data_IF_255069322021
#
_entry.id   IF_255069322021
#
_cell.length_a   1.000
_cell.length_b   1.000
_cell.length_c   1.000
_cell.angle_alpha   90.00
_cell.angle_beta   90.00
_cell.angle_gamma   90.00
#
_symmetry.space_group_name_H-M   'P 1'
#
loop_
_entity.id
_entity.type
_entity.pdbx_description
1 polymer ?
#
# COMPACT_ATOMS: atom_id res chain seq x y z
N UNK A 1 -11.03 -7.37 -0.98
CA UNK A 1 -10.20 -6.32 -1.72
C UNK A 1 -9.47 -7.50 -2.28
N UNK A 2 -8.80 -7.32 -3.69
CA UNK A 2 -8.01 -7.99 -3.98
C UNK A 2 -7.31 -7.00 -5.05
N UNK A 3 -6.85 -6.25 -5.45
CA UNK A 3 -7.02 -5.08 -6.29
C UNK A 3 -6.35 -3.65 -5.99
N UNK A 4 -5.80 -2.80 -6.68
CA UNK A 4 -5.54 -1.91 -6.56
C UNK A 4 -7.09 -0.86 -6.94
N UNK A 5 -7.48 -1.50 -8.13
CA UNK A 5 -8.56 -1.04 -8.49
C UNK A 5 -9.91 -1.40 -7.27
N UNK A 6 -9.90 -2.22 -7.17
CA UNK A 6 -10.87 -2.80 -5.61
C UNK A 6 -10.88 -1.69 -4.72
N UNK A 7 -9.37 -1.56 -4.53
CA UNK A 7 -8.80 -0.36 -3.44
C UNK A 7 -9.68 1.09 -3.37
N UNK A 8 -9.54 1.15 -5.04
CA UNK A 8 -9.73 3.26 -5.26
C UNK A 8 -11.27 2.97 -5.65
N UNK A 9 -11.99 1.91 -6.11
CA UNK A 9 -13.36 1.63 -5.87
C UNK A 9 -14.07 1.80 -4.50
N UNK A 10 -13.26 1.00 -3.42
CA UNK A 10 -13.71 1.26 -2.17
C UNK A 10 -13.36 2.37 -1.24
N UNK A 11 -12.41 3.13 -2.22
CA UNK A 11 -12.53 4.67 -1.76
C UNK A 11 -13.56 5.55 -1.86
N UNK A 12 -13.36 5.19 -3.40
CA UNK A 12 -14.65 6.48 -3.59
C UNK A 12 -16.09 6.16 -3.45
N UNK A 13 -16.53 4.90 -3.21
CA UNK A 13 -17.69 4.92 -2.73
C UNK A 13 -17.83 5.36 -1.22
N UNK A 14 -16.64 5.41 -0.19
CA UNK A 14 -16.69 6.17 1.18
C UNK A 14 -16.94 7.92 1.21
N UNK A 15 -17.46 7.84 2.17
CA UNK A 15 -17.72 9.44 2.26
C UNK A 15 -16.15 9.50 3.37
N UNK A 16 -15.34 8.88 3.65
CA UNK A 16 -14.72 9.32 4.85
C UNK A 16 -13.44 9.26 3.86
N UNK A 17 -12.46 9.59 4.32
CA UNK A 17 -11.00 8.97 4.22
C UNK A 17 -10.37 7.84 4.11
N UNK A 18 -9.93 7.06 3.15
CA UNK A 18 -9.08 5.68 3.34
C UNK A 18 -7.77 5.82 4.07
N UNK A 19 -7.86 5.70 5.54
CA UNK A 19 -6.65 5.45 6.58
C UNK A 19 -5.80 4.32 5.65
N UNK A 20 -4.44 4.94 5.59
CA UNK A 20 -3.54 4.15 4.75
C UNK A 20 -2.30 4.30 5.90
N UNK A 21 -1.60 3.56 6.24
CA UNK A 21 -0.50 3.09 7.35
C UNK A 21 1.06 3.44 6.70
N UNK A 22 1.71 3.95 7.14
CA UNK A 22 3.09 4.37 6.87
C UNK A 22 4.22 4.32 7.68
N UNK A 23 5.44 3.85 7.19
CA UNK A 23 6.61 3.70 8.08
C UNK A 23 7.19 5.23 9.27
N UNK A 24 6.45 5.90 8.31
CA UNK A 24 7.15 7.60 9.20
C UNK A 24 6.78 8.57 7.93
N UNK A 25 6.30 9.84 8.95
CA UNK A 25 5.64 10.97 7.55
C UNK A 25 7.43 11.21 7.01
N UNK A 26 6.97 11.59 5.26
CA UNK A 26 8.17 11.99 4.73
C UNK A 26 8.84 10.67 4.09
N UNK A 27 8.67 9.57 4.46
CA UNK A 27 9.12 8.53 4.14
C UNK A 27 9.16 8.22 2.93
N UNK A 28 9.63 7.32 2.03
CA UNK A 28 9.07 6.80 0.83
C UNK A 28 8.11 6.31 0.22
N UNK A 29 7.61 5.16 1.10
CA UNK A 29 6.14 4.79 1.29
C UNK A 29 4.47 5.88 1.60
N UNK A 30 5.16 6.78 2.47
CA UNK A 30 4.59 8.11 2.85
C UNK A 30 4.41 9.19 1.52
N UNK A 31 5.29 9.53 0.84
CA UNK A 31 5.08 9.50 -0.76
C UNK A 31 4.30 9.20 -1.49
N UNK A 32 4.57 8.13 -1.68
CA UNK A 32 3.66 6.88 -2.32
C UNK A 32 1.85 7.22 -2.31
N UNK A 33 1.51 7.16 -0.74
CA UNK A 33 0.32 6.77 -0.56
C UNK A 33 0.07 8.45 -0.68
N UNK A 34 0.39 9.63 -0.54
CA UNK A 34 -0.07 11.09 -1.23
C UNK A 34 -0.29 10.70 -2.54
N UNK A 35 1.22 10.20 -3.43
CA UNK A 35 1.06 10.03 -4.88
C UNK A 35 -0.27 9.74 -5.47
N UNK A 36 -0.72 8.32 -4.55
CA UNK A 36 -1.84 7.79 -5.18
C UNK A 36 -2.86 8.40 -5.00
N UNK A 37 -3.07 9.17 -3.90
CA UNK A 37 -4.54 9.77 -3.85
C UNK A 37 -4.28 11.06 -4.84
N UNK A 38 -3.43 11.38 -5.04
CA UNK A 38 -3.20 12.60 -6.06
C UNK A 38 -3.79 11.53 -7.57
N UNK A 39 -3.10 11.08 -8.28
CA UNK A 39 -3.54 10.02 -9.38
C UNK A 39 -4.47 9.37 -9.32
N UNK A 40 -5.07 8.66 -8.13
CA UNK A 40 -6.57 8.15 -8.23
C UNK A 40 -7.68 8.88 -7.80
N UNK A 41 -7.50 9.90 -7.71
CA UNK A 41 -8.65 10.77 -7.12
C UNK A 41 -9.11 10.36 -5.89
N UNK A 42 -8.34 9.96 -4.88
CA UNK A 42 -9.07 9.26 -4.25
C UNK A 42 -8.76 10.18 -2.13
N UNK A 43 -9.40 10.17 -1.33
CA UNK A 43 -8.93 11.04 -0.03
C UNK A 43 -8.33 9.70 0.82
N UNK A 44 -7.01 10.00 1.32
CA UNK A 44 -6.39 9.26 1.55
C UNK A 44 -6.09 10.50 3.43
N UNK A 45 -6.17 9.12 4.62
CA UNK A 45 -5.28 9.90 5.67
C UNK A 45 -4.67 9.16 5.94
N UNK A 46 -2.96 9.92 6.10
CA UNK A 46 -1.85 9.35 6.18
C UNK A 46 -1.93 8.72 7.66
N UNK A 47 -1.53 7.54 8.20
CA UNK A 47 -1.06 7.42 9.46
C UNK A 47 0.30 6.88 10.32
N UNK A 48 1.04 7.64 10.16
CA UNK A 48 2.24 7.71 10.36
C UNK A 48 2.62 6.29 11.39
N UNK A 49 3.26 5.89 11.36
CA UNK A 49 3.97 5.06 12.73
C UNK A 49 5.73 5.21 12.35
N UNK A 50 6.29 4.84 14.10
CA UNK A 50 7.75 5.22 13.85
C UNK A 50 7.98 3.59 13.51
N UNK A 51 8.06 3.64 11.85
CA UNK A 51 8.90 2.20 11.38
C UNK A 51 8.20 1.50 10.73
N UNK A 52 8.90 1.11 9.84
CA UNK A 52 7.97 0.04 9.15
C UNK A 52 7.34 -1.39 10.06
N UNK A 53 7.80 -2.01 10.90
CA UNK A 53 7.65 -3.34 12.18
C UNK A 53 6.65 -2.46 12.80
N UNK A 54 6.27 -1.38 13.47
CA UNK A 54 4.94 -0.95 14.42
C UNK A 54 3.83 -1.10 13.12
N UNK A 55 4.27 -0.46 11.41
CA UNK A 55 3.35 -0.71 10.90
C UNK A 55 2.41 -1.83 10.21
N UNK A 56 3.42 -2.73 10.09
CA UNK A 56 2.74 -3.58 9.69
C UNK A 56 2.10 -4.48 10.59
N UNK A 57 2.35 -3.93 11.99
CA UNK A 57 1.35 -4.85 13.03
C UNK A 57 0.17 -4.07 13.34
N UNK A 58 0.13 -3.06 12.71
CA UNK A 58 -1.03 -2.14 12.70
C UNK A 58 -2.14 -3.31 11.42
N UNK A 59 -1.59 -3.18 10.68
CA UNK A 59 -2.31 -4.01 9.80
C UNK A 59 -2.82 -5.38 10.00
N UNK A 60 -2.06 -6.49 10.78
CA UNK A 60 -1.86 -7.69 11.06
C UNK A 60 -2.86 -7.57 11.84
N UNK A 61 -2.98 -6.20 13.00
CA UNK A 61 -3.96 -6.23 14.23
C UNK A 61 -5.21 -5.92 13.67
N UNK A 62 -5.93 -6.02 12.15
CA UNK A 62 -6.83 -4.99 11.56
C UNK A 62 -7.21 -3.29 12.02
N UNK A 63 -6.36 -2.61 12.91
CA UNK A 63 -6.28 -1.60 12.98
C UNK A 63 -6.83 -0.51 11.58
N UNK A 64 -5.80 -1.21 10.80
CA UNK A 64 -6.16 0.09 9.32
C UNK A 64 -6.13 -1.53 8.65
N UNK A 65 -6.85 -1.08 7.10
CA UNK A 65 -7.07 -2.30 6.22
C UNK A 65 -6.02 -2.08 5.40
N UNK A 66 -5.21 -1.20 4.68
CA UNK A 66 -4.08 -0.78 3.65
C UNK A 66 -2.97 0.11 4.78
N UNK A 67 -2.05 -0.16 4.13
CA UNK A 67 -0.82 0.40 3.85
C UNK A 67 0.02 0.53 3.29
N UNK A 68 1.32 1.03 3.10
CA UNK A 68 2.39 1.55 1.99
C UNK A 68 4.18 1.05 2.97
N UNK A 69 4.63 0.72 2.70
CA UNK A 69 5.61 -0.06 3.29
C UNK A 69 6.55 -0.70 2.43
N UNK A 70 7.71 -0.72 3.08
CA UNK A 70 8.74 -1.06 2.31
C UNK A 70 8.66 -2.75 1.86
N UNK A 71 9.22 -3.51 0.96
CA UNK A 71 9.23 -5.08 0.52
C UNK A 71 10.05 -5.90 1.86
N UNK A 72 11.14 -5.41 2.21
CA UNK A 72 11.79 -6.55 3.45
C UNK A 72 11.11 -6.99 4.26
N UNK A 73 10.40 -5.90 5.22
CA UNK A 73 10.19 -6.20 6.68
C UNK A 73 8.59 -6.99 5.99
N UNK A 74 7.77 -6.69 4.79
CA UNK A 74 6.45 -6.90 4.44
C UNK A 74 6.72 -8.25 3.84
N UNK A 75 7.74 -8.53 3.36
CA UNK A 75 7.93 -10.24 2.95
C UNK A 75 7.69 -11.48 3.30
N UNK A 76 7.98 -11.30 4.46
CA UNK A 76 7.36 -12.55 5.50
C UNK A 76 6.45 -12.77 5.48
N UNK A 77 5.92 -11.84 5.82
CA UNK A 77 3.72 -11.76 6.25
C UNK A 77 3.64 -12.00 4.92
N UNK A 78 3.97 -11.42 3.03
CA UNK A 78 3.25 -11.93 2.25
C UNK A 78 3.42 -13.14 1.47
N UNK A 79 4.65 -13.52 1.99
CA UNK A 79 5.08 -15.46 2.34
C UNK A 79 3.95 -16.15 2.85
N UNK A 80 3.89 -15.46 3.74
CA UNK A 80 3.21 -16.48 4.87
C UNK A 80 1.37 -16.06 4.43
N UNK A 81 1.11 -15.24 3.75
CA UNK A 81 -0.45 -14.93 3.46
C UNK A 81 -0.72 -14.40 4.51
N UNK A 82 -0.40 -14.09 5.34
CA UNK A 82 -0.99 -13.31 6.92
C UNK A 82 -0.99 -11.35 5.93
N UNK A 83 -0.40 -10.96 4.90
CA UNK A 83 -0.11 -9.89 4.59
C UNK A 83 -1.02 -10.43 2.58
N UNK A 84 -2.14 -9.42 2.29
CA UNK A 84 -2.17 -9.41 0.52
C UNK A 84 -1.00 -8.11 0.12
N UNK A 85 -0.29 -8.08 -0.53
CA UNK A 85 0.24 -7.58 -1.49
C UNK A 85 -0.30 -7.05 -2.54
N UNK A 86 -0.76 -5.50 -2.60
CA UNK A 86 -2.11 -5.21 -4.06
C UNK A 86 -1.02 -4.95 -5.11
N UNK A 87 -0.01 -4.24 -4.90
CA UNK A 87 0.99 -3.84 -6.01
C UNK A 87 2.71 -3.93 -5.25
N UNK A 88 3.43 -3.62 -5.91
CA UNK A 88 4.97 -3.20 -5.76
C UNK A 88 4.98 -2.15 -6.61
N UNK A 89 6.16 -1.05 -6.13
CA UNK A 89 6.43 -0.02 -6.52
C UNK A 89 7.87 0.40 -7.29
N UNK A 90 7.35 -0.75 -8.01
CA UNK A 90 9.13 -1.14 -9.07
C UNK A 90 8.78 -1.22 -10.27
N UNK A 91 9.80 -0.80 -11.31
CA UNK A 91 9.70 -1.12 -12.63
C UNK A 91 8.41 -2.22 -13.22
N UNK A 92 9.49 -3.44 -12.21
CA UNK A 92 8.98 -4.40 -12.50
C UNK A 92 8.58 -5.18 -11.42
N UNK A 93 7.86 -6.61 -11.31
CA UNK A 93 7.10 -7.46 -10.76
C UNK A 93 8.77 -7.64 -9.96
N UNK A 94 8.50 -8.17 -8.65
CA UNK A 94 9.22 -8.43 -7.66
C UNK A 94 9.43 -10.14 -7.86
N UNK A 95 11.15 -10.58 -8.00
CA UNK A 95 11.84 -12.13 -8.49
C UNK A 95 10.86 -13.32 -8.03
N UNK A 96 10.71 -13.13 -6.83
CA UNK A 96 10.06 -14.20 -5.49
C UNK A 96 8.47 -13.65 -5.11
N UNK A 97 7.39 -12.82 -6.13
CA UNK A 97 6.26 -12.18 -6.08
C UNK A 97 5.66 -11.90 -7.31
N UNK A 98 6.09 -13.44 -8.40
CA UNK A 98 5.94 -13.15 -9.56
C UNK A 98 3.52 -12.59 -9.79
N UNK A 99 3.34 -13.07 -9.19
CA UNK A 99 1.80 -12.92 -8.96
C UNK A 99 1.64 -11.37 -8.22
N UNK A 100 2.39 -10.61 -7.58
CA UNK A 100 2.05 -9.41 -7.26
C UNK A 100 2.42 -8.29 -8.42
N UNK A 101 1.13 -7.43 -9.26
CA UNK A 101 1.59 -6.86 -10.64
C UNK A 101 2.41 -5.45 -10.18
N UNK A 102 2.89 -4.95 -11.19
CA UNK A 102 3.49 -3.53 -10.09
C UNK A 102 2.18 -2.54 -10.14
N UNK A 103 2.78 -1.46 -9.78
CA UNK A 103 1.64 -0.33 -10.34
C UNK A 103 1.65 0.15 -11.30
N UNK A 104 2.56 -0.05 -12.47
CA UNK A 104 2.67 0.40 -13.93
C UNK A 104 1.71 0.10 -14.37
N UNK A 105 1.82 -2.18 -14.21
CA UNK A 105 0.54 -2.72 -14.52
C UNK A 105 -0.81 -2.39 -14.33
N UNK A 106 -0.57 -1.87 -13.19
CA UNK A 106 -2.45 -1.46 -12.47
C UNK A 106 -2.48 0.16 -13.21
N UNK A 107 -2.13 0.61 -14.48
CA UNK A 107 -2.60 2.01 -14.73
C UNK A 107 -1.76 3.68 -13.87
N UNK A 108 -0.78 3.05 -13.41
CA UNK A 108 -0.41 4.17 -12.45
C UNK A 108 1.57 3.55 -12.78
N UNK A 109 1.51 4.66 -14.18
CA UNK A 109 3.14 4.57 -14.21
C UNK A 109 4.24 5.41 -13.40
N UNK A 110 3.35 6.38 -12.75
CA UNK A 110 4.52 7.35 -12.11
C UNK A 110 4.73 7.26 -10.74
N UNK A 111 3.78 6.26 -10.47
CA UNK A 111 4.37 5.76 -8.76
C UNK A 111 5.15 4.24 -8.86
N UNK A 112 6.84 4.16 -8.74
CA UNK A 112 7.75 3.99 -9.19
C UNK A 112 8.58 4.03 -8.14
#
# INVERSE_FOLDING_TARGET
MRSIADLIAMAKASKQKLNVINPGQGSTPHLTAELLQIKAGIPIENIPYNGAGPAIQAILAQTTPVGTTALPPAHPHIKSGALRALAVTGEKRWFDLPDVPTMVEQGFPDIV
#
